data_IF_122815465063
#
_entry.id   IF_122815465063
#
_cell.length_a   1.000
_cell.length_b   1.000
_cell.length_c   1.000
_cell.angle_alpha   90.00
_cell.angle_beta   90.00
_cell.angle_gamma   90.00
#
_symmetry.space_group_name_H-M   'P 1'
#
loop_
_entity.id
_entity.type
_entity.pdbx_description
1 polymer ?
#
# COMPACT_ATOMS: atom_id res chain seq x y z
N UNK A 1 -4.88 -2.11 80.45
CA UNK A 1 -6.27 -1.21 79.61
C UNK A 1 -7.24 -1.59 81.25
N UNK A 2 -7.72 -1.25 82.32
CA UNK A 2 -8.45 -1.21 83.23
C UNK A 2 -9.74 -0.61 83.11
N UNK A 3 -10.39 -1.23 81.78
CA UNK A 3 -12.09 -0.85 81.99
C UNK A 3 -12.86 -0.96 83.50
N UNK A 4 -13.14 -0.41 84.36
CA UNK A 4 -14.19 -0.59 85.59
C UNK A 4 -15.39 -1.06 84.48
N UNK A 5 -15.60 -2.56 84.26
CA UNK A 5 -16.96 -2.86 84.01
C UNK A 5 -18.07 -2.82 85.22
N UNK A 6 -18.66 -1.86 85.30
CA UNK A 6 -19.58 -1.06 86.37
C UNK A 6 -20.84 -2.47 85.94
N UNK A 7 -20.88 -3.25 86.74
CA UNK A 7 -22.06 -4.07 86.64
C UNK A 7 -23.10 -3.74 87.24
N UNK A 8 -24.14 -3.13 86.84
CA UNK A 8 -25.76 -3.10 87.18
C UNK A 8 -26.48 -4.18 87.48
N UNK A 9 -26.71 -4.51 88.49
CA UNK A 9 -27.65 -5.64 88.53
C UNK A 9 -29.44 -5.17 88.78
N UNK A 10 -30.34 -5.26 88.15
CA UNK A 10 -31.13 -4.64 88.19
C UNK A 10 -32.31 -5.97 88.94
N UNK A 11 -33.53 -5.51 89.83
CA UNK A 11 -34.58 -6.32 90.18
C UNK A 11 -35.47 -6.17 89.62
N UNK A 12 -36.72 -7.24 89.10
CA UNK A 12 -38.24 -6.93 88.73
C UNK A 12 -38.56 -7.43 89.97
N UNK A 13 -38.62 -7.19 91.22
CA UNK A 13 -39.16 -7.31 92.43
C UNK A 13 -39.06 -6.46 92.94
N UNK A 14 -39.64 -5.43 93.49
CA UNK A 14 -39.64 -4.18 94.62
C UNK A 14 -39.04 -3.95 95.67
N UNK A 15 -39.20 -5.41 95.85
CA UNK A 15 -38.81 -5.47 97.41
C UNK A 15 -36.90 -5.91 97.82
N UNK A 16 -36.41 -6.03 96.67
CA UNK A 16 -35.00 -6.35 96.55
C UNK A 16 -34.30 -5.03 95.75
N UNK A 17 -33.26 -4.25 96.98
CA UNK A 17 -32.64 -3.07 96.36
C UNK A 17 -31.75 -3.21 94.84
N UNK A 18 -31.70 -2.81 94.66
CA UNK A 18 -30.68 -2.73 93.15
C UNK A 18 -29.24 -1.76 94.17
N UNK A 19 -28.59 -2.47 94.35
CA UNK A 19 -26.99 -1.94 94.40
C UNK A 19 -26.10 -2.13 93.55
N UNK A 20 -25.19 -0.99 93.63
CA UNK A 20 -24.43 -0.80 92.30
C UNK A 20 -22.90 -1.03 92.98
N UNK A 21 -21.70 -1.58 91.94
CA UNK A 21 -20.95 -2.71 92.35
C UNK A 21 -20.30 -1.92 94.00
N UNK A 22 -20.33 -0.63 93.91
CA UNK A 22 -19.92 -0.52 95.63
C UNK A 22 -20.83 -0.79 96.72
N UNK A 23 -21.61 -1.63 96.70
CA UNK A 23 -22.63 -1.71 97.49
C UNK A 23 -24.07 -0.83 97.76
N UNK A 24 -23.90 0.32 97.07
CA UNK A 24 -24.59 1.66 97.07
C UNK A 24 -26.22 1.29 96.41
N UNK A 25 -27.33 1.69 97.47
CA UNK A 25 -28.58 1.30 96.84
C UNK A 25 -28.49 2.15 95.99
N UNK A 26 -29.32 1.40 94.69
CA UNK A 26 -29.80 2.75 93.91
C UNK A 26 -31.22 2.51 93.33
N UNK A 27 -31.81 4.12 93.54
CA UNK A 27 -33.10 4.14 92.94
C UNK A 27 -33.72 3.65 91.70
N UNK A 28 -35.34 3.68 91.93
CA UNK A 28 -35.73 2.69 90.43
C UNK A 28 -35.58 3.73 89.28
N UNK A 29 -35.81 4.81 89.47
CA UNK A 29 -35.25 5.35 88.33
C UNK A 29 -33.66 5.93 87.98
N UNK A 30 -33.17 5.34 88.13
CA UNK A 30 -31.32 5.21 87.72
C UNK A 30 -31.17 4.25 87.01
N UNK A 31 -31.45 3.14 86.30
CA UNK A 31 -31.87 1.84 85.80
C UNK A 31 -32.15 2.23 84.69
N UNK A 32 -33.32 3.29 84.75
CA UNK A 32 -34.34 3.41 83.15
C UNK A 32 -33.46 4.74 82.55
N UNK A 33 -32.34 4.99 82.79
CA UNK A 33 -31.55 5.91 82.35
C UNK A 33 -30.76 5.27 81.13
N UNK A 34 -30.44 3.90 81.24
CA UNK A 34 -29.35 3.22 80.58
C UNK A 34 -29.93 3.07 78.80
N UNK A 35 -30.45 3.71 78.45
CA UNK A 35 -30.73 3.41 76.91
C UNK A 35 -30.01 4.75 75.92
N UNK A 36 -28.28 4.14 76.65
CA UNK A 36 -27.78 5.29 75.51
C UNK A 36 -27.26 4.04 74.21
N UNK A 37 -27.33 4.92 72.73
CA UNK A 37 -26.70 4.43 71.54
C UNK A 37 -25.70 3.51 71.73
N UNK A 38 -24.93 3.61 72.66
CA UNK A 38 -23.86 2.51 72.48
C UNK A 38 -23.40 1.49 73.87
N UNK A 39 -24.68 1.20 73.94
CA UNK A 39 -24.99 0.16 74.96
C UNK A 39 -25.46 -0.94 74.50
N UNK A 40 -24.68 -2.28 74.46
CA UNK A 40 -25.18 -3.61 74.43
C UNK A 40 -25.90 -4.14 75.54
N UNK A 41 -27.16 -4.81 75.44
CA UNK A 41 -27.40 -5.89 76.68
C UNK A 41 -27.89 -6.95 76.62
N UNK A 42 -27.13 -7.85 77.49
CA UNK A 42 -27.70 -9.12 77.29
C UNK A 42 -28.77 -9.66 78.51
N UNK A 43 -29.31 -10.07 78.36
CA UNK A 43 -30.79 -10.25 79.50
C UNK A 43 -30.45 -12.05 79.50
N UNK A 44 -30.61 -12.23 80.91
CA UNK A 44 -30.43 -14.14 81.27
C UNK A 44 -31.70 -13.75 81.94
N UNK A 45 -32.69 -14.68 82.02
CA UNK A 45 -33.40 -15.13 82.75
C UNK A 45 -33.02 -16.34 83.95
N UNK A 46 -32.69 -16.18 85.01
CA UNK A 46 -32.72 -16.79 86.19
C UNK A 46 -34.13 -17.78 86.64
N UNK A 47 -34.47 -18.91 86.25
CA UNK A 47 -35.13 -19.75 86.59
C UNK A 47 -35.40 -19.90 88.00
N UNK A 48 -36.22 -20.41 88.68
CA UNK A 48 -36.54 -21.33 89.71
C UNK A 48 -36.15 -22.46 89.49
N UNK A 49 -35.39 -23.27 90.40
CA UNK A 49 -34.87 -25.13 89.81
C UNK A 49 -36.37 -25.84 90.40
N UNK A 50 -37.35 -25.01 90.98
CA UNK A 50 -38.31 -26.54 91.60
C UNK A 50 -39.40 -25.73 90.97
N UNK A 51 -39.84 -24.57 90.41
CA UNK A 51 -41.00 -24.09 90.10
C UNK A 51 -40.83 -23.37 88.56
N UNK A 52 -39.23 -23.72 88.19
CA UNK A 52 -39.41 -23.43 86.27
C UNK A 52 -39.96 -22.15 85.85
N UNK A 53 -40.33 -21.46 86.75
CA UNK A 53 -40.48 -20.08 86.80
C UNK A 53 -39.33 -18.90 86.76
N UNK A 54 -39.26 -17.92 85.62
CA UNK A 54 -38.35 -16.95 85.74
C UNK A 54 -38.47 -16.36 87.14
N UNK A 55 -37.65 -15.99 87.29
CA UNK A 55 -37.40 -15.27 89.23
C UNK A 55 -37.15 -14.21 89.45
N UNK A 56 -35.44 -14.01 88.28
CA UNK A 56 -35.06 -12.68 87.95
C UNK A 56 -34.64 -12.64 86.28
N UNK A 57 -34.47 -11.63 86.21
CA UNK A 57 -33.60 -11.14 84.84
C UNK A 57 -32.66 -10.18 85.15
N UNK A 58 -31.27 -10.52 84.56
CA UNK A 58 -30.25 -9.80 84.93
C UNK A 58 -30.25 -9.31 83.30
N UNK A 59 -29.88 -7.83 83.86
CA UNK A 59 -29.49 -7.35 82.36
C UNK A 59 -27.95 -7.45 82.49
N UNK A 60 -27.27 -7.01 82.02
CA UNK A 60 -26.05 -6.63 81.81
C UNK A 60 -25.93 -5.49 80.53
N UNK A 61 -25.52 -4.55 80.74
CA UNK A 61 -25.37 -3.51 79.66
C UNK A 61 -23.97 -3.62 79.68
N UNK A 62 -23.30 -3.88 78.25
CA UNK A 62 -21.62 -3.11 77.90
C UNK A 62 -21.46 -2.44 76.90
N UNK A 63 -20.79 -1.66 76.97
CA UNK A 63 -20.41 -0.30 76.32
C UNK A 63 -19.52 -0.89 74.62
N UNK A 64 -20.40 -0.43 73.66
CA UNK A 64 -20.08 -1.30 72.91
C UNK A 64 -19.12 0.01 71.93
N UNK A 65 -19.01 1.42 72.40
CA UNK A 65 -18.20 2.11 72.06
C UNK A 65 -17.06 1.83 71.75
N UNK A 66 -16.16 1.29 72.10
CA UNK A 66 -15.23 1.02 72.21
C UNK A 66 -14.54 -0.39 71.58
N UNK A 67 -15.62 -0.97 70.96
CA UNK A 67 -15.91 -1.95 69.87
C UNK A 67 -16.15 -1.05 68.49
N UNK A 68 -17.23 -0.34 68.44
CA UNK A 68 -17.07 0.26 67.30
C UNK A 68 -15.74 1.60 67.40
N UNK A 69 -15.26 1.85 68.24
CA UNK A 69 -14.24 2.22 67.62
C UNK A 69 -13.12 1.85 66.93
N UNK A 70 -12.53 0.28 67.59
CA UNK A 70 -11.97 -0.59 67.22
C UNK A 70 -12.20 -1.34 65.74
N UNK A 71 -13.66 -1.36 65.54
CA UNK A 71 -14.13 -1.68 64.11
C UNK A 71 -13.92 -0.51 63.07
N UNK A 72 -14.18 0.53 63.40
CA UNK A 72 -13.96 1.89 62.15
C UNK A 72 -12.03 2.21 62.41
N UNK A 73 -11.43 1.55 63.15
CA UNK A 73 -10.12 1.58 63.13
C UNK A 73 -9.02 0.53 61.87
N UNK A 74 -9.78 -0.67 62.25
CA UNK A 74 -10.04 -1.71 61.15
C UNK A 74 -10.18 -1.56 59.70
N UNK A 75 -11.55 -1.35 59.92
CA UNK A 75 -12.05 -0.73 58.60
C UNK A 75 -11.44 0.05 57.71
N UNK A 76 -10.70 1.35 58.55
CA UNK A 76 -9.60 2.11 57.55
C UNK A 76 -8.44 1.86 57.87
N UNK A 77 -7.62 1.26 58.23
CA UNK A 77 -6.99 0.09 57.93
C UNK A 77 -6.35 -0.29 56.46
N UNK A 78 -7.59 -1.31 56.67
CA UNK A 78 -8.04 -2.40 55.67
C UNK A 78 -8.46 -1.58 54.35
N UNK A 79 -8.93 -0.06 54.22
CA UNK A 79 -9.53 0.73 53.28
C UNK A 79 -7.94 1.45 52.58
N UNK A 80 -7.30 1.84 53.52
CA UNK A 80 -5.77 2.49 53.44
C UNK A 80 -5.30 1.50 52.63
N UNK A 81 -4.66 -0.02 53.25
CA UNK A 81 -4.01 -1.25 52.81
C UNK A 81 -4.51 -1.50 51.41
N UNK A 82 -5.73 -1.64 51.27
CA UNK A 82 -6.64 -2.07 50.13
C UNK A 82 -6.43 -0.84 48.83
N UNK A 83 -6.33 0.66 49.43
CA UNK A 83 -5.81 1.85 48.42
C UNK A 83 -4.39 1.25 47.98
N UNK A 84 -3.40 1.36 49.17
CA UNK A 84 -2.24 1.35 48.52
C UNK A 84 -2.05 -0.02 47.37
N UNK A 85 -2.91 -0.95 47.55
CA UNK A 85 -2.69 -2.10 46.57
C UNK A 85 -3.07 -1.77 45.06
N UNK A 86 -4.47 -1.11 45.53
CA UNK A 86 -4.87 -0.44 44.15
C UNK A 86 -3.99 0.70 43.34
N UNK A 87 -3.13 1.23 43.77
CA UNK A 87 -2.51 2.09 43.41
C UNK A 87 -1.33 1.59 43.30
N UNK A 88 -0.31 0.41 43.82
CA UNK A 88 0.39 -0.46 43.59
C UNK A 88 -0.07 -0.92 41.88
N UNK A 89 -0.93 -1.35 41.87
CA UNK A 89 -1.66 -2.34 40.68
C UNK A 89 -1.70 -1.68 40.08
N UNK A 90 -2.47 -0.45 39.82
CA UNK A 90 -2.41 1.22 38.65
C UNK A 90 -1.02 1.42 38.55
N UNK A 91 0.11 1.16 39.42
CA UNK A 91 1.25 1.72 38.62
C UNK A 91 1.88 0.45 37.61
N UNK A 92 1.67 -0.89 38.26
CA UNK A 92 2.26 -1.72 37.61
C UNK A 92 1.63 -1.68 36.34
N UNK A 93 0.34 -1.51 35.98
CA UNK A 93 -0.84 -1.95 34.69
C UNK A 93 0.10 -0.36 33.61
N UNK A 94 0.60 0.63 34.55
CA UNK A 94 0.94 1.34 33.39
C UNK A 94 2.33 1.27 32.93
N UNK A 95 3.32 0.57 33.85
CA UNK A 95 4.42 0.22 33.33
C UNK A 95 4.38 -0.92 32.46
N UNK A 96 3.55 -1.40 32.62
CA UNK A 96 3.72 -2.70 31.60
C UNK A 96 2.97 -2.18 30.33
N UNK A 97 1.91 -1.64 30.45
CA UNK A 97 1.35 -0.84 28.81
C UNK A 97 2.18 -0.34 28.63
N UNK A 98 2.92 0.19 29.22
CA UNK A 98 4.13 1.82 28.65
C UNK A 98 5.51 0.64 27.90
N UNK A 99 5.89 0.03 28.60
CA UNK A 99 7.07 -1.19 28.27
C UNK A 99 6.68 -2.07 27.61
N UNK A 100 5.83 -2.94 27.42
CA UNK A 100 5.56 -3.80 26.72
C UNK A 100 4.48 -3.73 25.60
N UNK A 101 3.07 -3.25 25.89
CA UNK A 101 2.14 -3.08 25.28
C UNK A 101 1.74 -2.12 23.89
N UNK A 102 2.58 -1.24 24.75
CA UNK A 102 2.63 0.10 23.54
C UNK A 102 3.74 -0.75 22.24
N UNK A 103 5.16 -0.81 22.68
CA UNK A 103 6.34 -0.91 22.04
C UNK A 103 5.45 -2.43 20.61
N UNK A 104 4.86 -2.86 21.47
CA UNK A 104 4.33 -4.85 20.23
C UNK A 104 3.32 -4.11 19.82
N UNK A 105 2.78 -2.99 20.02
CA UNK A 105 1.40 -2.15 18.90
C UNK A 105 2.30 -1.84 18.15
N UNK A 106 2.98 -1.06 18.33
CA UNK A 106 3.80 0.30 17.18
C UNK A 106 5.05 -0.89 16.35
N UNK A 107 5.03 -1.80 16.82
CA UNK A 107 5.83 -3.11 16.01
C UNK A 107 4.84 -4.07 15.16
N UNK A 108 3.72 -4.04 15.61
CA UNK A 108 2.16 -4.82 14.64
C UNK A 108 2.08 -3.50 13.65
N UNK A 109 1.75 -2.45 14.31
CA UNK A 109 1.57 -1.12 12.98
C UNK A 109 2.61 -0.99 12.15
N UNK A 110 3.72 -0.88 12.09
CA UNK A 110 4.96 -0.93 11.19
C UNK A 110 4.77 -2.89 10.41
N UNK A 111 4.55 -3.22 10.66
CA UNK A 111 4.30 -4.72 9.91
C UNK A 111 2.93 -4.49 9.11
N UNK A 112 1.87 -4.19 9.35
CA UNK A 112 0.86 -3.89 8.48
C UNK A 112 1.52 -2.71 7.22
N UNK A 113 2.08 -1.30 7.70
CA UNK A 113 2.63 -0.39 6.91
C UNK A 113 3.46 -1.10 5.75
N UNK A 114 4.47 -2.16 5.97
CA UNK A 114 5.00 -2.47 5.32
C UNK A 114 4.23 -3.38 4.82
N UNK A 115 3.59 -4.51 4.90
CA UNK A 115 2.55 -5.07 3.87
C UNK A 115 1.38 -3.94 3.01
N UNK A 116 1.26 -2.90 3.36
CA UNK A 116 0.50 -2.04 2.27
C UNK A 116 1.53 -1.12 1.39
N UNK A 117 2.69 -1.58 1.50
CA UNK A 117 3.76 -1.19 0.76
C UNK A 117 4.79 0.04 1.47
N UNK A 118 4.41 0.60 2.31
CA UNK A 118 4.95 1.78 3.08
C UNK A 118 6.33 1.56 3.54
N UNK A 119 7.42 1.08 2.94
CA UNK A 119 8.55 1.20 2.94
C UNK A 119 9.08 2.00 3.82
N UNK A 120 8.91 3.68 4.04
CA UNK A 120 9.71 4.31 4.31
C UNK A 120 10.08 4.49 6.46
N UNK A 121 7.93 4.00 6.49
CA UNK A 121 7.83 4.20 7.58
C UNK A 121 8.96 3.37 8.17
N UNK A 122 9.28 4.05 9.73
CA UNK A 122 10.27 3.33 10.55
C UNK A 122 9.92 3.55 11.74
N UNK A 123 10.13 2.38 12.76
CA UNK A 123 9.80 2.18 14.41
C UNK A 123 10.74 3.31 14.67
N UNK A 124 10.22 4.39 16.09
CA UNK A 124 10.95 5.42 16.85
C UNK A 124 11.82 4.58 18.29
N UNK A 125 11.77 3.34 18.00
CA UNK A 125 12.01 2.92 19.11
C UNK A 125 13.45 2.66 19.44
N UNK A 126 13.76 3.64 20.56
CA UNK A 126 14.89 3.98 21.27
C UNK A 126 15.17 2.77 22.22
N UNK A 127 15.34 1.96 22.29
CA UNK A 127 15.78 0.91 23.50
C UNK A 127 16.93 -0.01 23.11
N UNK A 128 17.31 -0.72 24.34
CA UNK A 128 18.41 -1.18 24.26
C UNK A 128 18.04 -2.91 24.56
N UNK A 129 17.30 -3.30 25.05
CA UNK A 129 16.39 -4.48 24.86
C UNK A 129 15.75 -5.35 23.47
N UNK A 130 15.43 -6.45 23.67
CA UNK A 130 15.08 -7.54 22.51
C UNK A 130 13.92 -6.45 22.00
N UNK A 131 12.93 -5.92 22.23
CA UNK A 131 12.23 -5.18 21.08
C UNK A 131 13.01 -4.14 20.79
N UNK A 132 14.04 -3.56 21.38
CA UNK A 132 15.15 -2.28 20.59
C UNK A 132 15.40 -3.27 19.54
N UNK A 133 16.22 -4.29 19.69
CA UNK A 133 16.92 -4.86 19.07
C UNK A 133 16.02 -5.18 17.70
N UNK A 134 14.70 -5.89 17.87
CA UNK A 134 13.86 -6.22 17.13
C UNK A 134 13.03 -5.01 15.95
N UNK A 135 12.78 -3.98 17.01
CA UNK A 135 12.48 -2.39 16.05
C UNK A 135 14.11 -2.35 14.98
N UNK A 136 15.15 -2.26 15.44
CA UNK A 136 16.30 -2.21 14.52
C UNK A 136 15.85 -3.21 13.10
N UNK A 137 15.89 -4.87 13.76
CA UNK A 137 15.71 -5.71 12.29
C UNK A 137 14.89 -5.21 11.39
N UNK A 138 13.68 -4.53 11.79
CA UNK A 138 12.50 -4.07 11.64
C UNK A 138 13.01 -2.96 10.45
N UNK A 139 13.44 -2.16 10.79
CA UNK A 139 13.76 -0.88 10.42
C UNK A 139 14.91 -1.11 9.36
N UNK A 140 15.96 -1.80 9.44
CA UNK A 140 16.96 -2.57 8.17
C UNK A 140 16.19 -3.41 7.28
N UNK A 141 15.33 -4.39 7.64
CA UNK A 141 14.47 -5.01 6.74
C UNK A 141 13.55 -4.07 5.48
N UNK A 142 12.71 -2.83 6.27
CA UNK A 142 12.62 -2.14 6.01
C UNK A 142 12.87 -1.10 4.47
N UNK A 143 14.34 -1.21 5.04
CA UNK A 143 14.82 -0.58 4.12
C UNK A 143 16.00 -1.44 2.91
N UNK A 144 16.03 -2.53 3.58
CA UNK A 144 15.86 -3.45 2.45
C UNK A 144 15.33 -3.56 1.04
N UNK A 145 13.75 -3.66 1.31
CA UNK A 145 12.69 -3.85 0.69
C UNK A 145 12.64 -2.15 0.33
N UNK A 146 12.60 -1.07 0.72
CA UNK A 146 12.73 -0.01 -0.23
C UNK A 146 13.29 0.25 -1.10
N UNK A 147 14.86 -0.29 -0.97
CA UNK A 147 15.95 -0.12 -2.02
C UNK A 147 15.52 -1.31 -3.15
N UNK A 148 14.94 -2.57 -2.51
CA UNK A 148 14.50 -3.14 -3.63
C UNK A 148 13.62 -2.60 -4.54
N UNK A 149 12.66 -2.22 -4.30
CA UNK A 149 11.47 -1.33 -4.75
C UNK A 149 11.79 -0.19 -5.99
N UNK A 150 12.99 0.51 -5.01
CA UNK A 150 13.91 1.30 -6.16
C UNK A 150 14.04 0.72 -7.11
N UNK A 151 14.93 0.27 -6.93
CA UNK A 151 15.80 -1.09 -8.10
C UNK A 151 14.69 -1.22 -8.97
N UNK A 152 13.76 -1.65 -8.63
CA UNK A 152 12.76 -2.18 -9.54
C UNK A 152 11.70 -1.45 -10.26
N UNK A 153 11.95 -0.14 -9.10
CA UNK A 153 10.83 0.95 -9.78
C UNK A 153 12.06 1.59 -11.15
N UNK A 154 13.28 1.92 -11.01
CA UNK A 154 14.07 2.21 -11.77
C UNK A 154 14.48 1.31 -13.28
N UNK A 155 14.52 -0.22 -12.53
CA UNK A 155 14.57 -0.92 -13.90
C UNK A 155 13.36 -0.88 -14.47
N UNK A 156 12.18 -0.98 -14.14
CA UNK A 156 10.81 -0.87 -15.32
C UNK A 156 10.96 0.52 -16.06
N UNK A 157 11.86 1.57 -15.90
CA UNK A 157 12.22 2.32 -16.68
C UNK A 157 12.82 2.34 -17.82
N UNK A 158 13.70 1.64 -17.61
CA UNK A 158 15.17 0.73 -18.51
C UNK A 158 14.70 -0.07 -19.38
N UNK A 159 13.40 -0.94 -18.58
CA UNK A 159 12.70 -2.02 -19.90
C UNK A 159 10.84 -1.74 -19.55
N UNK A 160 10.81 -2.59 -21.25
CA UNK A 160 9.64 -1.95 -20.74
C UNK A 160 8.72 -3.01 -20.19
N UNK A 161 7.67 -2.86 -19.92
CA UNK A 161 6.41 -3.27 -18.89
C UNK A 161 5.83 -4.67 -18.77
N UNK A 162 6.25 -4.73 -20.00
CA UNK A 162 5.79 -6.33 -21.47
C UNK A 162 6.95 -7.18 -20.75
N UNK A 163 8.13 -6.82 -21.13
CA UNK A 163 9.34 -7.46 -20.79
C UNK A 163 9.80 -8.04 -19.19
N UNK A 164 9.41 -7.03 -18.30
CA UNK A 164 9.93 -6.94 -16.70
C UNK A 164 8.91 -7.47 -16.79
N UNK A 165 7.45 -7.58 -17.10
CA UNK A 165 6.53 -8.61 -16.18
C UNK A 165 6.86 -10.36 -16.86
N UNK A 166 7.74 -10.45 -18.20
CA UNK A 166 8.12 -11.45 -18.28
C UNK A 166 9.21 -11.78 -17.30
N UNK A 167 10.60 -11.01 -17.34
CA UNK A 167 11.31 -11.52 -16.49
C UNK A 167 10.82 -11.85 -15.42
N UNK A 168 10.12 -11.34 -14.43
CA UNK A 168 9.77 -11.63 -13.21
C UNK A 168 8.31 -12.77 -12.94
N UNK A 169 8.06 -13.38 -13.82
CA UNK A 169 6.90 -14.05 -14.13
C UNK A 169 8.05 -15.10 -14.25
N UNK A 170 9.02 -15.30 -14.77
CA UNK A 170 9.97 -16.87 -15.32
C UNK A 170 11.59 -16.56 -14.44
N UNK A 171 11.21 -16.73 -13.03
CA UNK A 171 12.07 -16.65 -11.99
C UNK A 171 13.47 -17.39 -12.43
N UNK A 172 13.61 -18.48 -13.18
CA UNK A 172 14.48 -19.39 -13.29
C UNK A 172 14.83 -20.17 -14.99
N UNK A 173 14.66 -19.17 -15.58
CA UNK A 173 15.31 -19.74 -17.17
C UNK A 173 15.15 -17.91 -17.60
N UNK A 174 16.27 -16.95 -17.41
CA UNK A 174 16.61 -16.35 -18.79
C UNK A 174 17.42 -16.80 -19.52
N UNK A 175 16.92 -17.88 -20.54
CA UNK A 175 17.38 -18.51 -21.42
C UNK A 175 17.81 -17.02 -22.65
N UNK A 176 19.04 -17.43 -22.90
CA UNK A 176 19.48 -16.93 -24.41
C UNK A 176 18.89 -17.44 -25.51
N UNK A 177 17.70 -18.03 -25.44
CA UNK A 177 17.25 -18.69 -26.67
C UNK A 177 16.33 -18.29 -26.73
N UNK A 178 16.32 -17.15 -28.04
CA UNK A 178 15.30 -16.88 -29.12
C UNK A 178 14.31 -17.66 -29.39
N UNK A 179 12.71 -17.28 -29.66
CA UNK A 179 12.14 -17.75 -30.30
C UNK A 179 11.31 -17.40 -31.15
N UNK A 180 10.94 -18.15 -32.57
CA UNK A 180 10.49 -18.01 -33.91
C UNK A 180 9.16 -17.72 -33.34
N UNK A 181 8.56 -16.09 -33.55
CA UNK A 181 7.67 -15.38 -33.80
C UNK A 181 6.60 -14.52 -34.62
N UNK A 182 5.63 -14.35 -35.03
CA UNK A 182 5.19 -13.64 -35.75
C UNK A 182 5.10 -12.04 -34.69
N UNK A 183 5.68 -11.18 -35.32
CA UNK A 183 5.55 -9.75 -35.06
C UNK A 183 4.66 -8.84 -35.53
N UNK A 184 4.62 -7.30 -35.30
CA UNK A 184 4.64 -6.30 -36.09
C UNK A 184 5.69 -5.24 -35.36
N UNK A 185 6.46 -5.00 -36.51
CA UNK A 185 7.81 -3.75 -36.08
C UNK A 185 7.32 -2.49 -36.88
N UNK A 186 7.34 -1.87 -35.68
CA UNK A 186 7.18 -0.15 -36.42
C UNK A 186 8.95 0.48 -35.82
N UNK A 187 9.52 1.16 -37.30
CA UNK A 187 10.12 2.25 -36.88
C UNK A 187 9.43 3.99 -37.55
N UNK A 188 9.86 4.48 -36.60
CA UNK A 188 9.41 6.20 -36.74
C UNK A 188 11.14 6.99 -36.64
N UNK A 189 11.44 7.64 -37.42
CA UNK A 189 12.78 8.54 -37.48
C UNK A 189 12.35 10.11 -37.65
N UNK A 190 12.62 11.24 -37.18
CA UNK A 190 12.10 12.22 -37.16
C UNK A 190 13.01 12.72 -38.53
N UNK A 191 12.23 13.30 -39.31
CA UNK A 191 12.67 13.97 -40.84
C UNK A 191 13.44 14.99 -40.62
N UNK A 192 14.42 15.20 -40.95
CA UNK A 192 15.66 16.68 -40.83
C UNK A 192 16.09 16.77 -39.70
N UNK A 193 16.04 15.59 -39.06
CA UNK A 193 16.66 16.06 -37.65
C UNK A 193 18.80 16.40 -37.54
N UNK A 194 18.99 15.82 -38.25
CA UNK A 194 20.81 16.21 -38.03
C UNK A 194 21.04 17.30 -38.89
N UNK A 195 19.90 17.97 -39.61
CA UNK A 195 20.54 19.51 -40.32
C UNK A 195 19.82 20.38 -39.35
N UNK A 196 19.47 19.72 -38.05
CA UNK A 196 18.04 20.96 -36.88
C UNK A 196 19.56 20.88 -35.95
N UNK A 197 19.86 19.47 -35.58
CA UNK A 197 20.60 19.39 -34.37
C UNK A 197 22.00 20.03 -34.69
N UNK A 198 22.10 20.06 -36.08
CA UNK A 198 23.43 21.11 -36.41
C UNK A 198 23.29 22.45 -36.17
N UNK A 199 21.96 23.06 -36.19
CA UNK A 199 21.85 24.11 -36.46
C UNK A 199 21.05 24.98 -35.09
N UNK A 200 21.09 23.99 -33.47
CA UNK A 200 20.73 24.39 -32.64
C UNK A 200 21.27 23.95 -31.35
N UNK A 201 21.18 24.58 -30.37
CA UNK A 201 21.98 24.25 -28.97
C UNK A 201 21.83 22.92 -28.91
N UNK A 202 22.54 21.79 -27.93
CA UNK A 202 22.59 20.88 -27.69
C UNK A 202 21.66 20.76 -26.17
N UNK A 203 21.38 21.55 -25.86
CA UNK A 203 20.20 21.58 -24.95
C UNK A 203 19.32 21.80 -25.36
N UNK A 204 18.45 22.20 -26.39
CA UNK A 204 17.34 22.49 -27.27
C UNK A 204 16.95 21.05 -28.06
N UNK A 205 18.18 20.81 -28.67
CA UNK A 205 18.22 19.26 -29.48
C UNK A 205 17.69 18.43 -28.28
N UNK A 206 18.59 18.38 -26.97
CA UNK A 206 17.74 17.58 -26.03
C UNK A 206 16.66 17.69 -25.23
N UNK A 207 16.05 18.78 -25.15
CA UNK A 207 14.46 19.34 -24.81
C UNK A 207 13.61 18.74 -26.18
N UNK A 208 13.74 18.83 -27.29
CA UNK A 208 12.49 18.28 -28.11
C UNK A 208 12.65 17.09 -28.61
N UNK A 209 14.09 16.66 -28.16
CA UNK A 209 14.03 14.71 -27.99
C UNK A 209 13.07 14.01 -27.24
N UNK A 210 13.39 14.48 -25.84
CA UNK A 210 12.62 14.55 -24.64
C UNK A 210 11.18 14.37 -24.61
N UNK A 211 10.74 15.57 -25.06
CA UNK A 211 9.43 15.90 -25.32
C UNK A 211 8.78 15.14 -26.65
N UNK A 212 9.57 14.77 -27.64
CA UNK A 212 9.07 13.98 -28.85
C UNK A 212 8.65 12.41 -27.77
N UNK A 213 9.96 12.12 -27.64
CA UNK A 213 10.24 10.57 -27.33
C UNK A 213 8.81 10.21 -26.30
N UNK A 214 8.91 10.99 -25.54
CA UNK A 214 8.04 11.21 -24.22
C UNK A 214 6.16 10.86 -25.09
N UNK A 215 6.19 11.68 -26.38
CA UNK A 215 4.98 11.29 -26.34
C UNK A 215 4.68 10.33 -27.55
N UNK A 216 5.67 9.50 -28.21
CA UNK A 216 6.34 8.64 -28.92
C UNK A 216 6.22 7.25 -27.95
N UNK A 217 6.32 7.02 -27.11
CA UNK A 217 6.26 5.94 -26.16
C UNK A 217 4.92 5.87 -25.45
N UNK A 218 4.81 6.89 -24.84
CA UNK A 218 3.06 7.11 -24.30
C UNK A 218 2.05 6.16 -25.29
N UNK A 219 2.02 6.65 -26.66
CA UNK A 219 1.41 6.23 -27.63
C UNK A 219 1.82 4.57 -28.00
N UNK A 220 2.68 4.06 -28.05
CA UNK A 220 3.59 3.17 -27.69
C UNK A 220 2.54 1.94 -26.79
N UNK A 221 2.79 2.14 -25.52
CA UNK A 221 2.18 1.82 -24.49
C UNK A 221 0.67 1.57 -24.19
N UNK A 222 0.31 2.65 -24.88
CA UNK A 222 -1.18 2.85 -24.86
C UNK A 222 -2.05 1.56 -25.80
N UNK A 223 -1.12 1.27 -26.97
CA UNK A 223 -1.37 0.31 -27.72
C UNK A 223 -1.12 -0.64 -27.71
N UNK A 224 -0.85 -1.11 -26.15
CA UNK A 224 0.06 -2.25 -25.59
C UNK A 224 1.42 -2.94 -26.85
N UNK A 225 2.06 -1.74 -27.62
CA UNK A 225 3.58 -2.16 -27.78
C UNK A 225 4.55 -1.99 -26.92
N UNK A 226 5.72 -2.66 -27.43
CA UNK A 226 6.86 -2.80 -26.32
C UNK A 226 7.75 -2.11 -27.09
N UNK A 227 8.74 -0.85 -26.65
CA UNK A 227 9.65 -0.15 -27.33
C UNK A 227 10.56 -0.91 -26.97
N UNK A 228 11.55 -1.75 -28.20
CA UNK A 228 12.47 -1.88 -28.38
C UNK A 228 13.75 -1.20 -27.26
N UNK A 229 14.10 -0.14 -28.62
CA UNK A 229 15.04 1.20 -28.48
C UNK A 229 15.01 2.49 -29.08
N UNK A 230 15.50 3.47 -28.77
CA UNK A 230 15.82 4.31 -29.43
C UNK A 230 17.07 4.32 -30.45
N UNK A 231 17.18 4.86 -31.75
CA UNK A 231 18.11 5.08 -32.81
C UNK A 231 18.09 6.58 -32.92
N UNK A 232 19.11 6.99 -31.76
CA UNK A 232 18.88 8.45 -32.22
C UNK A 232 18.02 9.08 -32.02
N UNK A 233 17.20 9.99 -32.99
CA UNK A 233 16.19 10.32 -32.78
C UNK A 233 14.87 9.56 -33.25
N UNK A 234 15.53 8.48 -33.45
CA UNK A 234 14.04 7.29 -34.16
C UNK A 234 14.10 6.56 -32.72
N UNK A 235 12.93 5.68 -33.11
CA UNK A 235 12.03 4.55 -32.26
C UNK A 235 12.08 3.36 -33.26
N UNK A 236 12.72 2.54 -32.49
CA UNK A 236 11.77 1.28 -33.01
C UNK A 236 10.94 0.78 -31.92
N UNK A 237 9.76 -0.22 -32.10
CA UNK A 237 8.85 -0.72 -31.11
C UNK A 237 8.27 -1.57 -31.82
N UNK A 238 7.81 -2.67 -31.35
CA UNK A 238 6.98 -4.27 -31.88
C UNK A 238 5.80 -4.23 -30.95
N UNK A 239 4.81 -5.31 -31.55
CA UNK A 239 3.83 -5.70 -31.62
C UNK A 239 3.84 -7.25 -30.91
N UNK A 240 3.49 -8.22 -30.29
CA UNK A 240 3.38 -9.95 -30.15
C UNK A 240 4.20 -10.10 -29.92
N UNK A 241 4.91 -9.56 -28.71
CA UNK A 241 6.06 -10.48 -28.41
C UNK A 241 6.61 -8.73 -27.32
N UNK A 242 6.95 -9.31 -25.82
CA UNK A 242 7.10 -10.88 -25.16
C UNK A 242 5.73 -11.72 -25.08
N UNK A 243 4.46 -11.01 -24.65
CA UNK A 243 3.34 -12.00 -24.79
C UNK A 243 2.70 -12.00 -26.00
N UNK A 244 1.86 -12.42 -26.12
CA UNK A 244 0.58 -13.00 -27.30
C UNK A 244 -0.47 -11.31 -27.20
N UNK A 245 -0.50 -10.87 -28.38
CA UNK A 245 -1.14 -9.95 -28.64
C UNK A 245 -2.40 -10.28 -29.82
N UNK A 246 -3.75 -10.08 -29.40
CA UNK A 246 -4.71 -10.32 -30.34
C UNK A 246 -4.19 -8.92 -31.32
N UNK A 247 -4.87 -8.67 -32.49
CA UNK A 247 -4.83 -7.73 -33.93
C UNK A 247 -3.49 -6.91 -33.37
N UNK A 248 -2.56 -7.53 -32.99
CA UNK A 248 -1.51 -6.67 -33.04
C UNK A 248 -0.57 -5.89 -34.54
N UNK A 249 -1.43 -5.98 -35.76
CA UNK A 249 -1.03 -4.79 -36.75
C UNK A 249 -1.76 -4.18 -36.18
N UNK A 250 -3.25 -4.06 -36.36
CA UNK A 250 -4.11 -3.14 -36.11
C UNK A 250 -3.91 -2.23 -35.29
N UNK A 251 -3.16 -2.60 -33.74
CA UNK A 251 -2.65 -2.06 -32.69
C UNK A 251 -1.63 -1.04 -32.91
N UNK A 252 -0.97 -2.00 -34.04
CA UNK A 252 0.60 -0.83 -34.44
C UNK A 252 0.45 -0.06 -35.49
N UNK A 253 -0.78 -0.16 -36.05
CA UNK A 253 -1.61 1.01 -37.52
C UNK A 253 -2.27 2.04 -36.46
N UNK A 254 -2.71 1.66 -35.17
CA UNK A 254 -3.82 3.00 -34.42
C UNK A 254 -2.79 3.41 -33.80
N UNK A 255 -1.53 2.68 -33.24
CA UNK A 255 -0.50 3.72 -32.71
C UNK A 255 0.18 5.03 -33.56
N UNK A 256 0.49 4.25 -34.85
CA UNK A 256 1.06 4.61 -35.79
C UNK A 256 0.08 6.38 -36.13
N UNK A 257 -0.78 6.08 -36.18
CA UNK A 257 -2.03 7.04 -36.74
C UNK A 257 -2.30 8.33 -35.70
N UNK A 258 -2.10 7.75 -34.38
CA UNK A 258 -2.02 8.34 -33.44
C UNK A 258 -0.58 9.39 -32.90
N UNK A 259 0.20 8.44 -33.11
CA UNK A 259 1.76 9.30 -33.49
C UNK A 259 1.76 10.63 -34.57
N UNK A 260 0.94 10.35 -35.57
CA UNK A 260 0.72 11.76 -36.15
C UNK A 260 -0.04 12.24 -35.87
N UNK A 261 -1.51 12.46 -35.21
CA UNK A 261 -1.88 13.64 -34.99
C UNK A 261 -1.61 14.49 -33.68
N UNK A 262 -0.43 13.85 -32.96
CA UNK A 262 0.21 13.94 -31.78
C UNK A 262 1.09 14.73 -32.57
N UNK A 263 1.80 14.12 -33.00
CA UNK A 263 3.32 15.32 -34.04
C UNK A 263 2.25 16.95 -34.46
N UNK A 264 0.97 16.47 -35.26
CA UNK A 264 0.35 17.83 -35.26
C UNK A 264 -0.02 18.36 -34.24
N UNK A 265 -0.66 18.29 -33.40
CA UNK A 265 -0.54 18.68 -32.01
C UNK A 265 0.46 19.13 -31.19
N UNK A 266 1.44 18.57 -31.08
CA UNK A 266 3.00 19.21 -31.11
C UNK A 266 3.37 20.79 -31.40
N UNK A 267 3.51 20.24 -32.91
CA UNK A 267 3.24 21.14 -34.08
C UNK A 267 2.81 22.15 -33.97
N UNK A 268 1.34 22.64 -33.47
CA UNK A 268 0.63 23.56 -32.87
C UNK A 268 1.09 24.31 -31.76
N UNK A 269 1.94 23.83 -30.99
CA UNK A 269 2.40 24.59 -29.54
C UNK A 269 3.89 24.62 -29.85
N UNK A 270 4.38 24.06 -30.80
CA UNK A 270 5.63 24.87 -31.23
C UNK A 270 5.56 26.09 -32.69
N UNK A 271 4.44 26.20 -33.16
CA UNK A 271 4.50 27.61 -33.60
C UNK A 271 3.98 28.31 -32.60
N UNK A 272 3.38 28.12 -31.45
CA UNK A 272 2.89 29.03 -30.60
C UNK A 272 4.05 29.58 -30.03
N UNK A 273 5.03 29.03 -29.55
CA UNK A 273 6.60 29.09 -28.76
C UNK A 273 7.14 29.82 -29.85
N UNK A 274 7.22 29.85 -31.57
CA UNK A 274 7.86 30.31 -32.36
C UNK A 274 8.78 29.17 -32.68
N UNK A 275 8.94 28.22 -32.61
CA UNK A 275 9.94 27.13 -33.29
C UNK A 275 9.45 26.27 -34.50
N UNK A 276 10.45 25.86 -35.22
CA UNK A 276 10.32 25.15 -36.38
C UNK A 276 9.27 24.30 -35.75
N UNK A 277 8.30 23.39 -37.01
CA UNK A 277 7.64 22.08 -36.92
C UNK A 277 8.50 21.20 -37.27
N UNK A 278 7.92 19.97 -36.44
CA UNK A 278 8.94 18.51 -36.84
C UNK A 278 7.93 17.50 -37.43
N UNK A 279 8.57 16.91 -38.15
CA UNK A 279 7.65 15.65 -38.86
C UNK A 279 8.48 14.43 -38.53
N UNK A 280 7.70 12.99 -38.70
CA UNK A 280 8.06 12.17 -38.73
C UNK A 280 7.62 11.02 -39.68
N UNK A 281 9.04 9.86 -40.39
CA UNK A 281 8.55 9.12 -41.12
C UNK A 281 7.84 7.66 -40.37
N UNK A 282 7.07 6.94 -40.81
CA UNK A 282 6.52 5.28 -40.14
C UNK A 282 6.52 4.66 -41.09
N UNK A 283 7.47 3.24 -40.11
CA UNK A 283 7.18 1.98 -41.62
C UNK A 283 6.99 0.92 -40.23
N UNK A 284 6.30 0.27 -40.66
CA UNK A 284 5.34 -0.75 -40.50
C UNK A 284 6.00 -2.15 -41.25
N UNK A 285 5.94 -3.41 -40.46
CA UNK A 285 6.10 -4.57 -41.20
C UNK A 285 6.00 -5.49 -40.29
N UNK A 286 5.28 -6.77 -40.84
CA UNK A 286 4.46 -8.02 -39.89
C UNK A 286 5.29 -9.24 -40.61
N UNK A 287 5.69 -10.04 -39.86
CA UNK A 287 6.21 -11.07 -39.73
C UNK A 287 7.21 -11.82 -38.72
N UNK A 288 7.36 -13.15 -39.37
CA UNK A 288 8.20 -13.79 -38.39
C UNK A 288 9.68 -13.92 -38.14
N UNK A 289 9.94 -13.62 -37.14
CA UNK A 289 11.17 -12.66 -36.05
C UNK A 289 11.92 -13.99 -35.47
N UNK A 290 12.87 -13.59 -35.22
CA UNK A 290 13.36 -14.33 -33.60
C UNK A 290 13.29 -13.40 -32.65
N UNK A 291 12.64 -13.30 -31.65
CA UNK A 291 12.10 -12.86 -30.31
C UNK A 291 12.81 -13.45 -29.26
N UNK A 292 13.34 -12.61 -28.36
CA UNK A 292 14.08 -13.27 -27.33
C UNK A 292 15.23 -12.25 -26.59
N UNK A 293 15.92 -12.76 -25.42
CA UNK A 293 16.96 -12.21 -24.81
C UNK A 293 18.46 -12.31 -25.88
N UNK A 294 18.84 -11.27 -26.29
CA UNK A 294 19.85 -11.52 -27.32
C UNK A 294 21.22 -10.44 -26.83
N UNK A 295 22.48 -11.29 -27.09
CA UNK A 295 23.50 -10.35 -26.51
C UNK A 295 24.01 -11.63 -25.73
N UNK A 296 25.16 -11.29 -24.65
CA UNK A 296 26.01 -11.94 -23.77
C UNK A 296 25.37 -12.04 -22.53
N UNK A 297 25.98 -12.86 -21.40
CA UNK A 297 25.95 -12.80 -20.10
C UNK A 297 25.93 -11.65 -18.65
N UNK A 298 26.75 -11.01 -19.76
CA UNK A 298 26.88 -9.73 -19.09
C UNK A 298 26.30 -8.03 -19.77
N UNK A 299 25.76 -8.26 -20.89
CA UNK A 299 24.61 -7.62 -21.26
C UNK A 299 23.86 -8.91 -22.44
N UNK A 300 22.67 -8.15 -21.63
CA UNK A 300 21.47 -8.71 -22.55
C UNK A 300 20.32 -7.45 -23.11
N UNK A 301 19.61 -7.87 -24.63
CA UNK A 301 18.39 -7.15 -24.34
C UNK A 301 17.33 -7.77 -24.84
N UNK A 302 16.43 -7.77 -24.38
CA UNK A 302 14.98 -8.45 -25.03
C UNK A 302 14.59 -7.36 -26.38
N UNK A 303 14.90 -8.29 -27.49
CA UNK A 303 14.39 -7.95 -28.87
C UNK A 303 14.05 -9.02 -29.83
N UNK A 304 13.94 -8.40 -30.78
CA UNK A 304 13.18 -8.95 -32.37
C UNK A 304 14.51 -8.62 -33.11
N UNK A 305 14.68 -10.26 -33.65
CA UNK A 305 15.85 -9.79 -34.90
C UNK A 305 15.17 -10.40 -35.88
N UNK A 306 15.30 -10.37 -37.60
CA UNK A 306 14.75 -10.76 -38.39
C UNK A 306 14.44 -9.96 -39.66
N UNK A 307 14.60 -10.49 -40.86
CA UNK A 307 14.60 -9.72 -41.91
C UNK A 307 13.34 -8.60 -42.17
N UNK A 308 12.36 -9.13 -41.77
CA UNK A 308 11.00 -8.19 -41.18
C UNK A 308 11.67 -6.53 -40.85
N UNK A 309 12.39 -7.29 -39.67
CA UNK A 309 12.98 -5.62 -38.72
C UNK A 309 13.77 -5.27 -39.46
N UNK A 310 14.50 -5.23 -40.27
CA UNK A 310 15.32 -4.56 -41.34
C UNK A 310 14.32 -4.18 -42.60
N UNK A 311 13.69 -4.45 -42.79
CA UNK A 311 12.55 -4.29 -43.62
C UNK A 311 11.76 -3.02 -43.38
N UNK A 312 11.00 -3.00 -42.20
CA UNK A 312 10.66 -1.80 -41.03
C UNK A 312 11.39 -0.31 -41.32
N UNK A 313 12.84 -0.45 -41.12
CA UNK A 313 13.70 0.50 -40.92
C UNK A 313 13.67 0.84 -42.32
N UNK A 314 13.62 0.16 -43.25
CA UNK A 314 14.05 0.37 -44.83
C UNK A 314 12.70 1.27 -45.47
N UNK A 315 11.88 0.72 -44.92
CA UNK A 315 10.43 0.98 -45.57
C UNK A 315 10.27 2.69 -44.58
N UNK A 316 10.63 2.84 -43.66
CA UNK A 316 10.54 3.77 -43.18
C UNK A 316 11.77 4.88 -43.53
N UNK A 317 12.56 4.68 -43.95
CA UNK A 317 13.63 5.60 -44.86
C UNK A 317 13.01 5.97 -46.46
N UNK A 318 11.89 5.70 -46.74
CA UNK A 318 11.34 5.70 -47.80
C UNK A 318 9.89 6.21 -47.57
N UNK A 319 9.45 7.22 -46.44
CA UNK A 319 8.48 7.98 -46.25
C UNK A 319 8.77 9.56 -46.75
N UNK A 320 7.94 9.90 -47.38
CA UNK A 320 7.74 11.28 -47.12
C UNK A 320 7.01 12.15 -45.78
N UNK A 321 7.25 13.25 -45.64
CA UNK A 321 6.72 13.85 -44.24
C UNK A 321 5.36 13.60 -43.69
N UNK A 322 5.23 13.43 -42.56
CA UNK A 322 4.18 12.71 -42.00
C UNK A 322 3.69 11.62 -42.50
N UNK A 323 4.36 10.63 -43.30
CA UNK A 323 3.71 9.19 -43.81
C UNK A 323 3.85 8.28 -43.37
N UNK A 324 2.86 7.18 -43.17
CA UNK A 324 3.13 5.69 -42.79
C UNK A 324 2.96 5.05 -43.74
N UNK A 325 4.09 4.23 -43.67
CA UNK A 325 4.28 2.97 -44.95
C UNK A 325 4.32 1.61 -44.04
N UNK A 326 3.50 0.79 -44.95
CA UNK A 326 3.38 -0.53 -44.23
C UNK A 326 3.56 -1.84 -45.57
N UNK A 327 4.29 -2.72 -45.31
CA UNK A 327 4.37 -3.67 -46.11
C UNK A 327 3.20 -4.48 -46.57
N UNK A 328 3.25 -5.26 -47.59
CA UNK A 328 2.18 -5.62 -47.96
C UNK A 328 1.36 -6.87 -47.25
N UNK A 329 2.29 -7.47 -46.02
CA UNK A 329 1.81 -8.53 -44.81
C UNK A 329 1.36 -7.32 -43.80
N UNK A 330 1.33 -6.60 -43.48
CA UNK A 330 0.75 -5.97 -42.05
C UNK A 330 -0.03 -5.40 -43.43
N UNK A 331 -0.24 -5.01 -44.70
CA UNK A 331 -1.72 -4.49 -45.13
C UNK A 331 -2.45 -5.31 -45.25
N UNK A 332 -2.31 -6.82 -45.19
CA UNK A 332 -3.44 -8.10 -45.87
C UNK A 332 -4.00 -8.39 -44.42
N UNK A 333 -3.45 -7.95 -43.14
CA UNK A 333 -3.83 -8.55 -42.09
C UNK A 333 -5.26 -6.94 -41.63
N UNK A 334 -4.70 -5.59 -41.94
CA UNK A 334 -5.34 -4.31 -41.67
C UNK A 334 -6.10 -4.04 -42.62
N UNK A 335 -6.55 -4.44 -43.78
CA UNK A 335 -7.15 -4.50 -45.20
C UNK A 335 -8.77 -3.95 -45.06
N UNK A 336 -9.37 -4.70 -44.02
CA UNK A 336 -11.00 -4.94 -43.97
C UNK A 336 -11.13 -3.58 -42.85
N UNK A 337 -10.05 -2.75 -42.12
CA UNK A 337 -9.95 -1.60 -41.73
C UNK A 337 -9.28 -0.35 -41.93
N UNK A 338 -8.38 -0.66 -43.10
CA UNK A 338 -7.07 0.45 -43.39
C UNK A 338 -7.71 1.29 -44.60
N UNK A 339 -7.72 2.33 -44.77
CA UNK A 339 -8.00 3.32 -46.28
C UNK A 339 -6.38 3.73 -46.56
N UNK A 340 -5.69 2.65 -47.32
CA UNK A 340 -4.39 2.89 -47.76
C UNK A 340 -4.32 2.73 -49.31
N UNK A 341 -3.39 3.24 -49.55
CA UNK A 341 -3.34 3.76 -51.32
C UNK A 341 -1.96 2.47 -51.53
N UNK A 342 -1.87 1.50 -52.69
CA UNK A 342 -0.45 1.11 -52.97
C UNK A 342 0.23 2.22 -53.87
N UNK A 343 1.32 1.84 -53.57
CA UNK A 343 3.06 2.36 -54.41
C UNK A 343 3.24 1.51 -55.10
N UNK A 344 3.76 1.82 -56.22
CA UNK A 344 4.78 0.90 -56.83
C UNK A 344 5.51 -0.04 -56.36
N UNK A 345 5.98 -0.89 -56.38
CA UNK A 345 6.31 -2.08 -55.80
C UNK A 345 7.94 -1.76 -55.82
N UNK A 346 8.61 -1.18 -54.49
CA UNK A 346 9.64 -0.51 -54.50
C UNK A 346 10.96 -1.94 -54.13
N UNK A 347 11.73 -1.19 -55.17
CA UNK A 347 13.07 -2.35 -54.37
C UNK A 347 14.09 -2.02 -53.25
N UNK A 348 13.78 -2.64 -52.77
CA UNK A 348 14.11 -2.34 -51.07
C UNK A 348 15.97 -3.00 -51.35
N UNK A 349 16.87 -2.50 -50.77
CA UNK A 349 18.00 -2.48 -50.38
C UNK A 349 18.24 -4.16 -50.12
N UNK A 350 18.44 -5.43 -50.28
CA UNK A 350 18.78 -7.07 -50.06
C UNK A 350 17.40 -7.58 -49.82
N UNK A 351 16.28 -7.23 -50.74
CA UNK A 351 15.53 -7.97 -50.94
C UNK A 351 15.58 -8.34 -52.73
N UNK A 352 15.83 -9.87 -53.48
CA UNK A 352 15.63 -10.20 -54.06
C UNK A 352 14.60 -9.40 -55.00
N UNK A 353 13.09 -9.69 -54.74
CA UNK A 353 11.65 -9.37 -55.26
C UNK A 353 11.45 -7.70 -54.99
N UNK A 354 10.50 -6.84 -55.72
CA UNK A 354 10.26 -6.16 -55.58
C UNK A 354 9.28 -6.15 -54.03
N UNK A 355 9.26 -5.36 -53.22
CA UNK A 355 8.16 -5.52 -52.11
C UNK A 355 6.74 -4.40 -52.07
N UNK A 356 5.50 -5.00 -51.95
CA UNK A 356 4.78 -4.22 -51.86
C UNK A 356 4.55 -3.52 -51.09
N UNK A 357 4.43 -1.98 -50.99
CA UNK A 357 4.18 -1.17 -49.95
C UNK A 357 3.01 -0.72 -50.35
N UNK A 358 2.26 -0.22 -49.36
CA UNK A 358 0.62 0.95 -49.53
C UNK A 358 1.29 2.33 -48.20
N UNK A 359 0.68 2.97 -48.30
CA UNK A 359 0.80 4.31 -47.74
C UNK A 359 -0.82 4.25 -47.12
N UNK A 360 -0.53 4.43 -45.92
CA UNK A 360 -1.66 4.06 -44.67
C UNK A 360 -1.94 5.53 -44.28
N UNK A 361 -3.49 5.82 -45.32
CA UNK A 361 -3.90 7.26 -44.70
C UNK A 361 -5.14 7.29 -43.51
N UNK A 362 -5.72 6.44 -42.83
CA UNK A 362 -6.09 6.27 -41.54
C UNK A 362 -7.13 4.67 -41.55
N UNK A 363 -8.12 4.77 -40.79
CA UNK A 363 -8.82 3.26 -39.86
C UNK A 363 -10.23 3.67 -40.46
N UNK A 364 -11.00 3.23 -40.88
CA UNK A 364 -12.42 3.29 -40.48
C UNK A 364 -12.80 2.72 -39.19
N UNK A 365 -14.39 2.69 -38.87
CA UNK A 365 -15.24 2.49 -37.68
C UNK A 365 -15.50 1.41 -37.50
N UNK A 366 -14.87 0.29 -38.20
CA UNK A 366 -15.05 -1.52 -37.90
C UNK A 366 -13.51 -1.70 -37.15
N UNK A 367 -12.25 -0.33 -37.07
CA UNK A 367 -11.37 -0.51 -35.68
C UNK A 367 -11.79 0.25 -34.11
N UNK A 368 -12.82 0.89 -33.85
CA UNK A 368 -13.32 1.41 -32.89
C UNK A 368 -13.63 0.31 -31.66
N UNK A 369 -13.60 -1.14 -31.72
CA UNK A 369 -12.60 -1.62 -30.82
C UNK A 369 -11.57 -1.39 -30.22
N UNK A 370 -10.91 -1.09 -31.08
CA UNK A 370 -9.56 -1.17 -30.72
C UNK A 370 -8.70 0.05 -30.59
N UNK A 371 -9.78 1.08 -30.74
CA UNK A 371 -9.11 2.69 -30.58
C UNK A 371 -9.19 3.10 -28.54
N UNK A 372 -8.16 3.48 -28.16
CA UNK A 372 -7.77 4.40 -27.11
C UNK A 372 -9.01 4.86 -26.67
N UNK A 373 -9.53 4.81 -25.58
CA UNK A 373 -11.37 5.66 -24.39
C UNK A 373 -10.85 7.31 -25.21
N UNK A 374 -11.29 7.64 -25.70
CA UNK A 374 -11.87 8.87 -26.23
C UNK A 374 -11.19 9.09 -27.63
N UNK A 375 -10.31 8.18 -28.23
CA UNK A 375 -10.19 8.47 -29.68
C UNK A 375 -10.64 8.29 -30.64
N UNK A 376 -11.73 7.80 -30.91
CA UNK A 376 -12.44 7.65 -32.04
C UNK A 376 -12.50 8.81 -32.96
N UNK A 377 -11.99 9.74 -33.09
CA UNK A 377 -11.23 10.99 -33.69
C UNK A 377 -10.44 10.70 -34.48
N UNK A 378 -9.97 9.43 -34.54
CA UNK A 378 -8.74 8.58 -35.50
C UNK A 378 -9.31 8.18 -36.21
N UNK A 379 -10.52 7.81 -36.56
CA UNK A 379 -11.22 6.72 -37.58
C UNK A 379 -12.01 7.68 -38.25
N UNK A 380 -11.49 7.18 -39.33
CA UNK A 380 -12.13 7.95 -40.77
C UNK A 380 -13.70 7.61 -41.03
N UNK A 381 -14.89 8.79 -41.14
CA UNK A 381 -16.11 7.99 -41.54
C UNK A 381 -15.83 7.42 -43.24
N UNK A 382 -16.91 6.17 -43.05
CA UNK A 382 -16.54 5.74 -44.73
C UNK A 382 -17.37 6.67 -46.04
#
# INVERSE_FOLDING_TARGET
LRGQEEVVVASSNPRVPVVDAAGRKLEPLDYYKIDAPNLGRVNANVTDPRTGKARYMISVGYSVAGLNWLARREILTAAAVAGIFILAGLVVAVAVSVTWTRPVKDLAAGLSRVREGDFDYRIPLRRRDELGRLAYDFNVMAEGLRDREFVKNTFKRYVTKQVAEKILSQKDAISLAGEKREVTVLFSDLEGFTPFAERHEPQEVVALLNEYLAIMIDIIFLYEGALDKFLGDGVMAYWNAPLDQDQAPLKCALAALEMQDAIGIFNKKRAGEGKEPVYAGIGITTGVVVAGNIGSEKKMEYTVVGDKVNLAQRIEGQTDRGQILVDGTTYAHIKDYAYATPLPPSRVRGKKEPVRIYVLHGLNRRAEPFVASGRADLLLDA
#
